data_IF_155058112439
#
_entry.id   IF_155058112439
#
_cell.length_a   1.000
_cell.length_b   1.000
_cell.length_c   1.000
_cell.angle_alpha   90.00
_cell.angle_beta   90.00
_cell.angle_gamma   90.00
#
_symmetry.space_group_name_H-M   'P 1'
#
loop_
_entity.id
_entity.type
_entity.pdbx_description
1 polymer ?
#
# COMPACT_ATOMS: atom_id res chain seq x y z
N UNK A 1 -12.22 3.96 -6.93
CA UNK A 1 -12.20 4.60 -5.30
C UNK A 1 -12.61 3.19 -4.35
N UNK A 2 -12.04 2.95 -3.18
CA UNK A 2 -12.70 1.88 -2.49
C UNK A 2 -14.08 2.19 -1.83
N UNK A 3 -14.75 1.71 -1.80
CA UNK A 3 -15.39 1.48 -0.24
C UNK A 3 -15.63 0.99 1.10
N UNK A 4 -15.94 1.74 1.93
CA UNK A 4 -15.80 1.29 3.38
C UNK A 4 -16.25 -0.39 3.75
N UNK A 5 -16.72 -0.87 2.74
CA UNK A 5 -16.77 -2.20 2.69
C UNK A 5 -15.52 -2.95 2.44
N UNK A 6 -14.86 -2.57 0.13
CA UNK A 6 -13.70 -2.90 0.58
C UNK A 6 -12.48 -2.76 1.04
N UNK A 7 -12.66 -1.67 1.71
CA UNK A 7 -11.44 -1.39 2.74
C UNK A 7 -11.66 -1.50 3.87
N UNK A 8 -12.89 -2.82 4.57
CA UNK A 8 -12.45 -3.65 5.54
C UNK A 8 -12.18 -5.06 4.72
N UNK A 9 -12.38 -5.48 4.33
CA UNK A 9 -12.08 -6.42 3.31
C UNK A 9 -10.28 -6.70 3.32
N UNK A 10 -10.05 -5.54 2.55
CA UNK A 10 -8.78 -5.50 2.32
C UNK A 10 -7.96 -5.45 3.81
N UNK A 11 -8.02 -4.96 4.67
CA UNK A 11 -7.56 -4.98 6.14
C UNK A 11 -7.86 -5.69 6.62
N UNK A 12 -8.53 -6.65 6.56
CA UNK A 12 -8.80 -8.00 6.99
C UNK A 12 -7.56 -9.07 6.04
N UNK A 13 -7.48 -8.75 4.86
CA UNK A 13 -6.18 -9.82 3.80
C UNK A 13 -5.09 -9.35 4.55
N UNK A 14 -4.84 -7.96 4.58
CA UNK A 14 -3.30 -7.15 5.02
C UNK A 14 -2.90 -8.01 6.43
N UNK A 15 -3.72 -8.23 7.22
CA UNK A 15 -3.23 -8.86 8.42
C UNK A 15 -2.51 -9.49 8.93
N UNK A 16 -2.57 -10.61 8.38
CA UNK A 16 -1.51 -11.64 7.76
C UNK A 16 -0.05 -11.21 7.20
N UNK A 17 -0.03 -9.96 6.43
CA UNK A 17 0.80 -10.13 5.81
C UNK A 17 2.09 -9.53 6.42
N UNK A 18 3.11 -9.16 6.27
CA UNK A 18 4.58 -8.36 7.00
C UNK A 18 4.81 -7.37 5.84
N UNK A 19 5.34 -6.41 6.58
CA UNK A 19 5.99 -5.17 5.88
C UNK A 19 6.83 -5.64 4.86
N UNK A 20 6.94 -5.61 3.22
CA UNK A 20 7.91 -5.64 2.23
C UNK A 20 8.84 -4.63 2.18
N UNK A 21 8.41 -2.95 2.06
CA UNK A 21 9.34 -1.85 1.97
C UNK A 21 9.31 -1.52 3.52
N UNK A 22 10.60 -0.57 3.42
CA UNK A 22 10.57 0.42 4.54
C UNK A 22 10.97 1.85 4.37
N UNK A 23 10.45 2.80 4.77
CA UNK A 23 10.53 4.48 4.74
C UNK A 23 11.72 4.76 6.28
N UNK A 24 12.64 4.99 5.56
CA UNK A 24 13.71 5.32 6.54
C UNK A 24 14.01 7.38 6.75
N UNK A 25 15.30 7.62 6.77
CA UNK A 25 15.68 8.93 6.85
C UNK A 25 15.71 9.79 5.30
N UNK A 26 15.82 8.97 4.29
CA UNK A 26 15.76 9.56 2.91
C UNK A 26 14.07 9.96 2.89
N UNK A 27 13.17 9.43 3.13
CA UNK A 27 11.79 9.51 3.41
C UNK A 27 11.19 8.96 1.82
N UNK A 28 10.52 9.34 0.95
CA UNK A 28 9.94 8.00 0.02
C UNK A 28 10.77 9.08 -1.83
N UNK A 29 11.37 8.28 -2.48
CA UNK A 29 12.08 8.45 -3.56
C UNK A 29 11.47 7.49 -4.71
N UNK A 30 11.85 8.23 -5.48
CA UNK A 30 11.71 7.79 -7.27
C UNK A 30 11.96 6.15 -7.33
N UNK A 31 12.88 5.78 -7.10
CA UNK A 31 13.44 4.41 -7.00
C UNK A 31 12.06 3.37 -5.96
N UNK A 32 12.12 4.04 -4.91
CA UNK A 32 11.74 2.97 -3.94
C UNK A 32 9.82 2.93 -4.27
N UNK A 33 9.41 4.22 -5.00
CA UNK A 33 8.48 4.10 -5.69
C UNK A 33 7.92 2.93 -7.44
N UNK A 34 9.13 3.26 -7.52
CA UNK A 34 8.95 2.08 -8.96
C UNK A 34 8.93 0.90 -8.06
N UNK A 35 9.83 0.41 -7.36
CA UNK A 35 9.73 -0.92 -6.42
C UNK A 35 8.39 -1.36 -6.09
N UNK A 36 7.93 -0.72 -5.67
CA UNK A 36 6.47 -0.28 -5.34
C UNK A 36 5.51 -1.07 -6.28
N UNK A 37 5.50 -0.15 -7.23
CA UNK A 37 4.61 -0.55 -8.24
C UNK A 37 4.53 -1.36 -8.82
N UNK A 38 6.15 -2.27 -8.90
CA UNK A 38 6.21 -3.62 -9.38
C UNK A 38 5.75 -4.74 -8.51
N UNK A 39 5.73 -4.37 -7.27
CA UNK A 39 5.47 -5.20 -6.43
C UNK A 39 3.82 -5.48 -6.29
N UNK A 40 3.33 -4.27 -6.27
CA UNK A 40 2.07 -3.93 -6.37
C UNK A 40 1.47 -4.83 -7.72
N UNK A 41 2.07 -4.97 -8.53
CA UNK A 41 1.86 -5.57 -10.23
C UNK A 41 1.44 -6.77 -9.72
N UNK A 42 2.02 -7.28 -8.92
CA UNK A 42 2.67 -9.07 -8.51
C UNK A 42 1.23 -9.14 -7.50
N UNK A 43 1.49 -8.62 -6.59
CA UNK A 43 0.90 -8.61 -5.12
C UNK A 43 -0.65 -8.18 -4.95
N UNK A 44 -0.88 -6.88 -5.47
CA UNK A 44 -2.09 -6.12 -4.99
C UNK A 44 -2.10 -5.51 -4.00
N UNK A 45 -1.98 -6.24 -2.63
CA UNK A 45 -1.85 -5.83 -1.38
C UNK A 45 -0.62 -5.87 -0.94
N UNK A 46 -0.13 -4.86 -0.50
CA UNK A 46 1.33 -4.82 0.47
C UNK A 46 1.04 -3.89 1.71
N UNK A 47 2.35 -3.73 2.33
CA UNK A 47 2.63 -3.27 3.61
C UNK A 47 3.93 -2.46 3.75
N UNK A 48 4.39 -1.17 3.52
CA UNK A 48 5.18 -0.42 3.82
C UNK A 48 4.96 -0.16 5.43
N UNK A 49 6.62 -0.08 6.28
CA UNK A 49 6.72 0.11 7.45
C UNK A 49 7.60 1.69 7.10
N UNK A 50 7.57 2.76 8.07
CA UNK A 50 7.47 3.76 8.36
C UNK A 50 8.96 3.47 8.99
N UNK A 51 9.78 3.98 9.58
CA UNK A 51 10.81 3.86 10.42
C UNK A 51 11.06 5.20 10.94
N UNK A 52 11.26 4.74 12.45
CA UNK A 52 11.35 5.91 13.84
C UNK A 52 12.01 7.30 12.96
N UNK A 53 13.30 6.82 12.57
CA UNK A 53 14.08 7.81 12.12
C UNK A 53 13.99 8.62 10.39
N UNK A 54 12.87 7.87 10.44
CA UNK A 54 11.64 9.11 9.19
C UNK A 54 11.37 10.36 9.51
N UNK A 55 11.66 11.57 9.17
CA UNK A 55 11.45 13.13 9.72
C UNK A 55 10.27 13.21 8.76
N UNK A 56 10.00 12.94 8.20
CA UNK A 56 8.82 13.11 7.70
C UNK A 56 7.27 12.80 8.53
N UNK A 57 6.22 13.58 8.22
CA UNK A 57 4.77 13.15 9.02
C UNK A 57 4.48 11.93 8.23
N UNK A 58 4.29 11.26 8.79
CA UNK A 58 3.79 9.61 8.44
C UNK A 58 2.14 9.91 7.18
N UNK A 59 1.42 11.03 7.87
CA UNK A 59 0.58 11.41 6.75
C UNK A 59 1.10 11.36 5.18
N UNK A 60 1.82 12.37 5.59
CA UNK A 60 2.65 13.01 3.68
C UNK A 60 3.14 11.97 3.46
N UNK A 61 3.71 10.44 4.18
CA UNK A 61 4.36 10.02 3.35
C UNK A 61 3.36 8.72 2.76
N UNK A 62 2.49 8.72 4.08
CA UNK A 62 1.56 7.32 3.46
C UNK A 62 0.53 8.17 1.78
N UNK A 63 0.85 9.47 1.87
CA UNK A 63 -0.15 10.03 0.62
C UNK A 63 0.79 10.35 -0.57
N UNK A 64 2.16 10.43 -0.16
CA UNK A 64 3.39 9.81 -1.07
C UNK A 64 3.55 8.43 -1.89
N UNK A 65 3.45 7.76 -0.87
CA UNK A 65 3.32 6.32 -1.36
C UNK A 65 2.18 6.05 -2.38
N UNK A 66 0.55 6.77 -1.48
CA UNK A 66 -0.75 5.87 -2.74
C UNK A 66 -0.30 6.53 -3.77
N UNK A 67 0.09 7.90 -3.61
CA UNK A 67 -0.12 8.69 -4.90
C UNK A 67 0.84 8.56 -6.04
N UNK A 68 1.95 8.56 -5.66
CA UNK A 68 3.55 8.23 -6.06
C UNK A 68 3.42 6.65 -7.06
N UNK A 69 2.33 5.93 -6.48
CA UNK A 69 2.36 4.56 -6.96
C UNK A 69 0.94 4.26 -7.44
N UNK A 70 -0.45 5.01 -7.52
CA UNK A 70 -1.71 5.40 -8.16
C UNK A 70 -2.02 4.15 -7.45
N UNK A 71 -1.68 3.64 -6.31
CA UNK A 71 -2.56 2.83 -5.50
C UNK A 71 -3.40 3.45 -4.36
N UNK A 72 -4.65 2.47 -4.01
CA UNK A 72 -5.28 3.30 -3.16
C UNK A 72 -4.08 3.46 -1.73
N UNK A 73 -4.71 4.29 -0.61
CA UNK A 73 -4.46 3.90 0.55
C UNK A 73 -5.44 3.34 1.61
N UNK A 74 -5.36 1.65 1.70
CA UNK A 74 -6.37 1.27 2.64
C UNK A 74 -6.45 1.26 4.35
N UNK A 75 -4.91 1.93 4.52
CA UNK A 75 -5.30 1.70 6.00
C UNK A 75 -4.01 2.83 6.17
N UNK A 76 -3.75 3.59 7.31
CA UNK A 76 -2.05 3.94 7.97
C UNK A 76 -2.91 3.31 9.89
N UNK A 77 -1.66 2.69 10.14
CA UNK A 77 -2.13 2.24 11.04
C UNK A 77 -0.74 2.41 11.74
N UNK A 78 -1.10 3.06 13.20
CA UNK A 78 0.71 3.49 13.58
C UNK A 78 1.52 3.96 12.60
N UNK A 79 2.96 3.13 12.50
CA UNK A 79 3.60 3.54 11.47
C UNK A 79 3.74 2.36 10.14
N UNK A 80 2.44 1.63 9.83
CA UNK A 80 2.36 0.76 8.71
C UNK A 80 1.50 0.81 7.94
N UNK A 81 1.46 1.19 6.41
CA UNK A 81 1.02 1.86 5.59
C UNK A 81 0.68 0.76 4.78
N UNK A 82 -0.83 0.17 4.55
CA UNK A 82 -1.18 -0.69 3.71
C UNK A 82 -2.10 -0.32 2.41
N UNK A 83 -1.52 -0.67 1.54
CA UNK A 83 -1.43 -0.01 -0.24
C UNK A 83 -2.02 -0.93 -0.56
N UNK A 84 -3.24 -0.92 -1.72
CA UNK A 84 -3.70 -1.92 -3.08
C UNK A 84 -3.92 -1.22 -3.80
N UNK A 85 -3.35 -2.22 -5.59
CA UNK A 85 -4.16 -1.56 -6.41
C UNK A 85 -3.85 -2.87 -7.55
N UNK A 86 -5.13 -2.70 -7.65
CA UNK A 86 -5.30 -3.86 -8.87
C UNK A 86 -4.28 -4.26 -10.20
N UNK A 87 -4.32 -5.58 -10.32
CA UNK A 87 -2.60 -5.76 -10.66
C UNK A 87 -3.64 -5.53 -12.93
N UNK A 88 -2.76 -5.01 -13.12
CA UNK A 88 -3.04 -4.77 -14.95
C UNK A 88 -3.25 -5.89 -15.71
N UNK A 89 -2.53 -6.70 -15.45
CA UNK A 89 -2.59 -8.04 -16.22
C UNK A 89 -3.84 -8.80 -14.93
N UNK A 90 -4.19 -9.45 -15.98
CA UNK A 90 -5.79 -10.13 -15.13
C UNK A 90 -4.91 -11.21 -14.51
N UNK A 91 -3.93 -12.39 -14.94
CA UNK A 91 -2.89 -13.27 -14.75
C UNK A 91 -2.71 -13.30 -13.24
N UNK A 92 -2.08 -11.65 -12.87
CA UNK A 92 -1.64 -11.42 -11.86
C UNK A 92 -2.37 -11.40 -10.70
N UNK A 93 -4.16 -10.83 -10.87
CA UNK A 93 -5.23 -10.64 -10.02
C UNK A 93 -5.36 -12.15 -9.34
N UNK A 94 -5.44 -11.72 -7.83
CA UNK A 94 -5.46 -13.18 -7.15
C UNK A 94 -6.23 -12.07 -5.73
N UNK A 95 -6.78 -10.90 -5.71
CA UNK A 95 -7.25 -10.40 -4.75
C UNK A 95 -8.75 -10.07 -5.39
N UNK A 96 -9.95 -11.01 -5.01
CA UNK A 96 -11.21 -10.31 -5.51
C UNK A 96 -11.85 -9.72 -4.62
N UNK A 97 -12.31 -8.26 -4.78
CA UNK A 97 -12.92 -7.45 -3.66
C UNK A 97 -14.38 -7.99 -3.77
N UNK A 98 -15.08 -7.47 -2.53
CA UNK A 98 -16.33 -7.80 -2.67
C UNK A 98 -17.33 -6.76 -3.43
N UNK A 99 -18.62 -6.74 -3.49
CA UNK A 99 -18.99 -5.69 -5.15
C UNK A 99 -19.64 -4.66 -3.32
N UNK A 100 -19.25 -3.18 -4.56
CA UNK A 100 -19.55 -2.17 -3.55
C UNK A 100 -20.97 -2.73 -2.74
N UNK A 101 -22.09 -2.69 -3.25
CA UNK A 101 -23.08 -2.79 -2.82
C UNK A 101 -23.27 -3.85 -1.59
#
# INVERSE_FOLDING_TARGET
MLTGKQKRFLRAEAHSLQPIFQVGKGGVNEAMLVQIKQALEVRELLKVRILDNCEEDKYDVAEQLASGTNAELVQLIGLTVVLYKQASKREHRKIELPKAK
#
